data_IF_860229451742
#
_entry.id   IF_860229451742
#
_cell.length_a   1.000
_cell.length_b   1.000
_cell.length_c   1.000
_cell.angle_alpha   90.00
_cell.angle_beta   90.00
_cell.angle_gamma   90.00
#
_symmetry.space_group_name_H-M   'P 1'
#
loop_
_entity.id
_entity.type
_entity.pdbx_description
1 polymer ?
#
# COMPACT_ATOMS: atom_id res chain seq x y z
N UNK A 1 3.09 -2.09 13.06
CA UNK A 1 2.64 -0.47 12.72
C UNK A 1 3.63 -0.16 11.66
N UNK A 2 2.85 0.02 9.95
CA UNK A 2 3.42 0.03 8.90
C UNK A 2 4.25 1.45 8.45
N UNK A 3 4.71 2.49 9.44
CA UNK A 3 5.09 3.29 9.35
C UNK A 3 7.06 2.85 9.40
N UNK A 4 7.34 1.80 10.26
CA UNK A 4 8.33 1.09 9.81
C UNK A 4 9.18 0.52 8.79
N UNK A 5 8.22 -0.43 7.55
CA UNK A 5 8.87 -0.43 6.46
C UNK A 5 9.06 0.81 4.90
N UNK A 6 7.96 1.53 5.63
CA UNK A 6 7.83 2.78 4.57
C UNK A 6 8.86 3.60 4.44
N UNK A 7 9.22 4.06 5.67
CA UNK A 7 10.83 4.79 6.13
C UNK A 7 11.90 3.99 6.34
N UNK A 8 11.88 3.05 6.32
CA UNK A 8 13.51 1.78 6.34
C UNK A 8 13.29 2.30 4.57
N UNK A 9 12.31 1.69 3.35
CA UNK A 9 12.61 1.78 2.22
C UNK A 9 13.08 3.07 1.44
N UNK A 10 12.67 4.25 2.54
CA UNK A 10 12.83 5.40 1.59
C UNK A 10 14.59 5.88 2.57
N UNK A 11 14.62 5.31 3.64
CA UNK A 11 15.91 5.83 3.49
C UNK A 11 16.99 4.77 3.22
N UNK A 12 16.82 3.54 2.59
CA UNK A 12 17.69 3.03 1.66
C UNK A 12 18.55 3.66 0.28
N UNK A 13 17.30 5.05 -0.16
CA UNK A 13 17.86 5.47 -1.00
C UNK A 13 18.65 6.60 -0.71
N UNK A 14 19.06 6.76 0.84
CA UNK A 14 19.61 8.01 1.50
C UNK A 14 21.43 7.33 1.64
N UNK A 15 21.32 5.98 1.09
CA UNK A 15 22.62 5.32 1.33
C UNK A 15 23.15 4.39 0.15
N UNK A 16 24.44 4.39 -0.20
CA UNK A 16 24.67 3.79 -1.39
C UNK A 16 24.32 2.23 -1.58
N UNK A 17 24.22 1.68 -2.70
CA UNK A 17 24.20 0.55 -2.60
C UNK A 17 25.76 -0.45 -2.95
N UNK A 18 26.04 -1.44 -2.25
CA UNK A 18 26.83 -2.45 -2.54
C UNK A 18 26.10 -3.27 -3.68
N UNK A 19 27.33 -3.73 -4.73
CA UNK A 19 26.89 -4.39 -5.42
C UNK A 19 26.96 -6.08 -5.09
N UNK A 20 26.41 -7.09 -4.90
CA UNK A 20 26.59 -8.29 -3.89
C UNK A 20 26.54 -9.82 -5.13
N UNK A 21 26.07 -9.25 -6.93
CA UNK A 21 26.25 -10.03 -7.95
C UNK A 21 26.36 -9.25 -9.12
N UNK A 22 26.49 -10.30 -10.14
CA UNK A 22 25.93 -9.78 -11.45
C UNK A 22 25.10 -8.69 -11.12
N UNK A 23 23.62 -8.87 -11.38
CA UNK A 23 22.67 -7.96 -11.63
C UNK A 23 21.88 -7.71 -10.13
N UNK A 24 22.70 -8.14 -8.81
CA UNK A 24 22.26 -7.90 -7.80
C UNK A 24 22.68 -6.90 -6.98
N UNK A 25 22.22 -5.96 -6.12
CA UNK A 25 22.75 -4.53 -5.34
C UNK A 25 21.99 -4.93 -3.75
N UNK A 26 22.66 -4.08 -2.44
CA UNK A 26 22.36 -4.45 -1.48
C UNK A 26 22.32 -2.86 -0.88
N UNK A 27 21.24 -2.65 -0.07
CA UNK A 27 21.38 -1.46 1.04
C UNK A 27 21.39 -2.01 2.47
N UNK A 28 22.34 -1.59 3.22
CA UNK A 28 22.44 -2.64 4.41
C UNK A 28 22.93 -0.67 5.44
N UNK A 29 21.80 -0.48 5.94
CA UNK A 29 21.47 0.42 7.06
C UNK A 29 20.86 0.40 8.68
N UNK A 30 21.67 1.02 9.68
CA UNK A 30 21.08 1.03 10.84
C UNK A 30 20.22 2.12 11.29
N UNK A 31 18.93 2.27 11.97
CA UNK A 31 18.35 3.49 12.48
C UNK A 31 18.01 3.13 13.75
N UNK A 32 18.26 4.00 14.48
CA UNK A 32 18.54 3.90 16.38
C UNK A 32 16.30 4.40 16.24
N UNK A 33 16.22 3.13 16.92
CA UNK A 33 14.54 3.27 17.22
C UNK A 33 14.38 3.25 18.81
N UNK A 34 12.89 3.20 19.31
CA UNK A 34 13.06 3.70 20.97
C UNK A 34 12.74 2.01 21.36
N UNK A 35 13.55 1.84 21.97
CA UNK A 35 13.66 0.20 22.41
C UNK A 35 14.56 -0.49 21.57
N UNK A 36 15.33 -0.03 20.84
CA UNK A 36 16.77 -0.83 19.82
C UNK A 36 16.91 -0.02 18.84
N UNK A 37 17.65 -0.69 18.06
CA UNK A 37 18.44 -0.31 16.89
C UNK A 37 17.99 -1.59 15.60
N UNK A 38 17.28 -0.63 14.74
CA UNK A 38 16.31 -1.70 13.70
C UNK A 38 17.97 -1.63 12.34
N UNK A 39 18.04 -2.64 12.07
CA UNK A 39 18.86 -2.87 10.66
C UNK A 39 18.47 -3.38 9.88
N UNK A 40 18.32 -2.66 8.82
CA UNK A 40 17.37 -2.93 7.38
C UNK A 40 18.61 -3.42 6.04
N UNK A 41 18.44 -4.45 5.81
CA UNK A 41 18.93 -5.27 4.57
C UNK A 41 17.83 -4.81 3.33
N UNK A 42 18.21 -4.07 2.19
CA UNK A 42 17.16 -4.32 1.28
C UNK A 42 17.79 -4.69 -0.02
N UNK A 43 17.15 -5.58 -0.65
CA UNK A 43 18.17 -5.82 -2.05
C UNK A 43 17.27 -6.07 -3.30
N UNK A 44 17.81 -5.43 -4.40
CA UNK A 44 17.03 -5.61 -5.40
C UNK A 44 17.65 -6.19 -6.52
N UNK A 45 17.20 -7.15 -6.98
CA UNK A 45 17.77 -7.66 -8.33
C UNK A 45 16.76 -7.99 -9.84
N UNK A 46 18.20 -7.47 -10.85
CA UNK A 46 17.17 -7.48 -12.21
C UNK A 46 17.59 -8.87 -12.87
N UNK A 47 15.96 -9.00 -12.75
CA UNK A 47 15.52 -10.25 -13.60
C UNK A 47 14.56 -10.30 -15.12
N UNK A 48 15.17 -10.15 -16.23
CA UNK A 48 14.72 -9.61 -16.84
C UNK A 48 14.42 -8.02 -16.81
N UNK A 49 12.76 -7.89 -17.12
CA UNK A 49 12.70 -6.56 -17.37
C UNK A 49 12.14 -6.17 -15.66
N UNK A 50 11.88 -6.65 -14.63
CA UNK A 50 11.86 -6.25 -13.60
C UNK A 50 13.21 -6.56 -12.64
N UNK A 51 13.13 -5.64 -11.46
CA UNK A 51 13.81 -5.60 -10.37
C UNK A 51 12.97 -6.07 -9.44
N UNK A 52 13.35 -7.54 -9.00
CA UNK A 52 12.85 -8.01 -7.73
C UNK A 52 13.52 -7.31 -6.72
N UNK A 53 12.46 -7.50 -5.26
CA UNK A 53 13.37 -6.45 -4.24
C UNK A 53 12.39 -7.34 -2.86
N UNK A 54 13.78 -7.44 -2.33
CA UNK A 54 13.52 -7.93 -0.76
C UNK A 54 13.80 -6.98 0.89
N UNK A 55 13.45 -6.91 1.66
CA UNK A 55 13.24 -6.60 2.64
C UNK A 55 13.57 -7.01 4.10
N UNK A 56 14.76 -7.16 4.29
CA UNK A 56 14.70 -7.91 5.48
C UNK A 56 14.92 -6.69 6.71
N UNK A 57 14.87 -7.09 8.02
CA UNK A 57 14.55 -6.13 8.81
C UNK A 57 15.26 -6.80 10.34
N UNK A 58 15.91 -6.38 11.05
CA UNK A 58 16.73 -7.00 12.03
C UNK A 58 16.31 -6.00 13.26
N UNK A 59 16.02 -6.39 14.60
CA UNK A 59 15.88 -5.36 15.96
C UNK A 59 16.47 -6.22 16.72
N UNK A 60 17.49 -5.32 17.87
CA UNK A 60 18.32 -5.80 18.79
C UNK A 60 17.09 -4.75 19.69
N UNK A 61 17.79 -5.29 21.46
CA UNK A 61 16.98 -4.32 22.58
C UNK A 61 16.15 -5.22 22.55
N UNK A 62 14.91 -4.69 22.85
CA UNK A 62 13.82 -5.20 23.82
C UNK A 62 12.92 -5.86 22.79
N UNK A 63 12.52 -7.08 23.02
CA UNK A 63 11.92 -8.22 21.87
C UNK A 63 12.11 -8.11 20.55
N UNK A 64 13.73 -8.72 20.41
CA UNK A 64 15.04 -9.13 19.85
C UNK A 64 13.86 -9.30 18.46
N UNK A 65 14.20 -9.42 17.06
CA UNK A 65 13.86 -10.26 16.22
C UNK A 65 15.36 -10.34 14.90
N UNK A 66 15.49 -11.42 13.94
CA UNK A 66 16.75 -11.13 13.21
C UNK A 66 16.03 -11.42 11.65
N UNK A 67 16.33 -11.09 10.70
CA UNK A 67 16.17 -11.26 9.29
C UNK A 67 14.79 -11.70 9.13
N UNK A 68 13.40 -10.63 9.58
CA UNK A 68 12.31 -10.57 9.33
C UNK A 68 12.00 -9.76 7.88
N UNK A 69 11.50 -10.59 7.33
CA UNK A 69 11.44 -10.39 5.39
C UNK A 69 10.50 -9.81 5.63
N UNK A 70 10.56 -8.23 5.65
CA UNK A 70 9.28 -7.55 5.75
C UNK A 70 8.32 -7.33 5.02
N UNK A 71 9.10 -7.12 3.69
CA UNK A 71 8.73 -6.97 2.54
C UNK A 71 9.06 -7.57 0.94
N UNK A 72 8.59 -7.73 0.20
CA UNK A 72 8.40 -8.37 -0.71
C UNK A 72 8.38 -7.59 -2.28
N UNK A 73 8.36 -7.25 -3.13
CA UNK A 73 7.91 -7.15 -4.33
C UNK A 73 8.91 -7.39 -5.51
N UNK A 74 8.20 -6.90 -7.06
CA UNK A 74 8.62 -6.55 -8.06
C UNK A 74 8.42 -5.38 -8.48
N UNK A 75 9.22 -4.21 -9.32
CA UNK A 75 9.06 -3.18 -10.04
C UNK A 75 9.38 -3.51 -11.45
N UNK A 76 8.38 -3.04 -12.56
CA UNK A 76 9.00 -2.34 -14.24
C UNK A 76 10.55 -1.70 -13.74
N UNK A 77 11.26 -2.15 -14.64
CA UNK A 77 12.59 -1.44 -14.75
C UNK A 77 12.41 0.02 -15.06
N UNK A 78 11.64 0.36 -15.65
CA UNK A 78 11.92 1.82 -15.84
C UNK A 78 10.83 2.63 -14.67
N UNK A 79 10.59 1.60 -13.57
CA UNK A 79 9.67 1.74 -12.71
C UNK A 79 8.56 3.00 -12.83
N UNK A 80 7.84 2.23 -13.74
CA UNK A 80 5.94 2.71 -14.56
C UNK A 80 5.29 2.12 -13.66
N UNK A 81 5.71 0.50 -13.10
CA UNK A 81 4.68 0.06 -12.43
C UNK A 81 5.50 -1.24 -11.19
N UNK A 82 4.77 -1.69 -10.36
CA UNK A 82 5.02 -2.73 -9.47
C UNK A 82 4.29 -3.00 -8.55
N UNK A 83 5.13 -4.07 -7.56
CA UNK A 83 3.85 -4.22 -6.58
C UNK A 83 4.72 -4.51 -5.36
N UNK A 84 4.33 -4.14 -4.32
CA UNK A 84 5.05 -4.65 -2.85
C UNK A 84 3.96 -5.76 -1.96
N UNK A 85 4.40 -6.56 -1.06
CA UNK A 85 4.13 -7.37 -0.37
C UNK A 85 4.58 -7.07 0.86
N UNK A 86 3.82 -6.62 1.90
CA UNK A 86 3.64 -6.53 3.16
C UNK A 86 3.59 -7.87 3.97
N UNK A 87 4.87 -8.27 5.12
CA UNK A 87 4.38 -9.60 5.87
C UNK A 87 3.46 -9.33 7.22
N UNK A 88 3.26 -9.71 7.90
CA UNK A 88 2.07 -9.21 9.33
C UNK A 88 3.27 -8.91 10.49
N UNK A 89 4.52 -9.86 10.48
CA UNK A 89 5.19 -9.70 11.44
C UNK A 89 6.46 -10.50 12.05
N UNK A 90 7.61 -10.36 12.58
CA UNK A 90 8.14 -11.16 12.98
C UNK A 90 7.93 -12.62 13.88
N UNK A 91 6.97 -12.15 14.42
CA UNK A 91 5.84 -13.80 14.55
C UNK A 91 4.96 -14.53 14.02
N UNK A 92 4.41 -13.60 12.72
CA UNK A 92 3.52 -14.17 12.01
C UNK A 92 3.90 -13.66 10.41
N UNK A 93 4.81 -14.55 9.84
CA UNK A 93 5.59 -14.18 8.59
C UNK A 93 4.69 -14.17 6.93
N UNK A 94 3.16 -14.13 7.27
CA UNK A 94 2.18 -14.46 6.22
C UNK A 94 2.21 -13.07 5.70
N UNK A 95 1.86 -13.14 4.26
CA UNK A 95 1.63 -12.18 3.90
C UNK A 95 0.16 -11.12 3.81
N UNK A 96 0.21 -9.77 3.96
CA UNK A 96 -0.72 -9.49 4.83
C UNK A 96 -1.29 -8.09 3.81
N UNK A 97 -0.75 -7.37 3.43
CA UNK A 97 -1.12 -6.31 2.19
C UNK A 97 -0.34 -6.57 1.00
N UNK A 98 -0.98 -6.60 0.33
CA UNK A 98 -0.55 -6.57 -1.30
C UNK A 98 -0.51 -4.36 -1.83
N UNK A 99 0.46 -4.30 -2.42
CA UNK A 99 0.79 -2.57 -2.81
C UNK A 99 0.50 -2.99 -4.20
N UNK A 100 -0.42 -2.66 -5.21
CA UNK A 100 0.15 -2.94 -6.39
C UNK A 100 -0.09 -1.03 -6.78
N UNK A 101 0.56 -0.60 -7.88
CA UNK A 101 0.95 0.81 -8.36
C UNK A 101 1.69 1.09 -9.64
N UNK A 102 0.96 2.00 -9.78
CA UNK A 102 1.29 2.45 -11.58
C UNK A 102 1.45 4.17 -11.54
N UNK A 103 2.72 4.39 -12.09
CA UNK A 103 3.19 5.93 -12.20
C UNK A 103 2.95 6.33 -13.76
N UNK A 104 2.23 7.66 -14.06
CA UNK A 104 1.65 8.51 -14.68
C UNK A 104 2.56 9.21 -14.91
N UNK A 105 3.48 9.69 -15.99
CA UNK A 105 4.41 10.92 -16.00
C UNK A 105 5.18 11.04 -14.40
N UNK A 106 4.95 11.66 -13.63
CA UNK A 106 5.32 12.02 -12.26
C UNK A 106 4.76 11.86 -11.52
N UNK A 107 3.78 11.42 -11.62
CA UNK A 107 2.22 11.10 -10.39
C UNK A 107 1.77 9.98 -10.63
N UNK A 108 1.44 9.45 -8.77
CA UNK A 108 0.42 8.11 -9.03
C UNK A 108 -0.22 7.83 -9.96
N UNK A 109 -0.34 7.06 -10.83
CA UNK A 109 -1.50 6.61 -11.85
C UNK A 109 -2.21 6.23 -10.80
N UNK A 110 -2.12 4.90 -11.17
CA UNK A 110 -2.82 4.15 -9.76
C UNK A 110 -2.21 3.50 -8.44
N UNK A 111 -2.77 3.30 -7.32
CA UNK A 111 -2.09 2.63 -6.11
C UNK A 111 -3.28 1.71 -5.75
N UNK A 112 -3.13 0.42 -5.66
CA UNK A 112 -4.26 -0.71 -4.76
C UNK A 112 -3.69 -0.87 -3.52
N UNK A 113 -4.20 -1.14 -2.70
CA UNK A 113 -4.34 -1.42 -1.10
C UNK A 113 -4.67 -2.63 -1.27
N UNK A 114 -4.56 -4.14 -0.93
CA UNK A 114 -5.33 -5.05 -1.00
C UNK A 114 -4.86 -6.15 0.38
N UNK A 115 -5.61 -6.40 1.19
CA UNK A 115 -5.43 -7.42 2.22
C UNK A 115 -5.65 -8.61 1.76
N UNK A 116 -4.78 -9.48 2.03
CA UNK A 116 -4.54 -10.53 1.08
C UNK A 116 -3.60 -11.61 2.88
N UNK A 117 -3.87 -11.23 3.82
CA UNK A 117 -3.66 -11.94 4.30
C UNK A 117 -5.12 -13.45 4.60
N UNK A 118 -4.04 -14.68 4.83
CA UNK A 118 -5.05 -15.95 4.73
C UNK A 118 -6.21 -16.32 5.91
N UNK A 119 -5.52 -16.04 7.02
CA UNK A 119 -5.34 -16.66 8.74
C UNK A 119 -5.87 -15.35 9.32
N UNK A 120 -6.40 -15.01 10.28
CA UNK A 120 -6.75 -13.87 11.29
C UNK A 120 -5.90 -14.29 12.68
N UNK A 121 -5.44 -13.68 13.49
CA UNK A 121 -4.92 -13.88 14.67
C UNK A 121 -5.32 -15.14 15.56
N UNK A 122 -6.42 -15.58 15.51
CA UNK A 122 -6.85 -17.01 16.08
C UNK A 122 -6.35 -18.35 14.92
N UNK A 123 -5.98 -17.62 14.11
CA UNK A 123 -5.73 -19.06 13.04
C UNK A 123 -6.97 -19.71 12.48
N UNK A 124 -8.12 -18.65 12.20
CA UNK A 124 -9.45 -18.78 11.49
C UNK A 124 -9.30 -17.85 10.00
N UNK A 125 -10.03 -18.28 8.95
CA UNK A 125 -10.13 -17.64 8.02
C UNK A 125 -10.10 -16.39 8.15
N UNK A 126 -9.26 -15.09 7.76
CA UNK A 126 -9.61 -13.88 7.53
C UNK A 126 -10.71 -13.34 6.65
N UNK A 127 -11.88 -12.38 6.95
CA UNK A 127 -12.58 -12.03 7.13
C UNK A 127 -12.59 -11.11 6.05
N UNK A 128 -11.67 -9.94 6.30
CA UNK A 128 -10.66 -8.48 5.57
C UNK A 128 -10.26 -9.09 4.26
N UNK A 129 -10.18 -10.58 4.14
CA UNK A 129 -9.29 -10.95 2.66
C UNK A 129 -10.01 -10.32 2.20
N UNK A 130 -9.56 -9.94 0.67
CA UNK A 130 -10.18 -9.34 -0.79
C UNK A 130 -10.89 -8.08 -0.44
N UNK A 131 -10.44 -7.39 0.94
CA UNK A 131 -11.02 -5.82 1.24
C UNK A 131 -9.76 -5.44 0.59
N UNK A 132 -9.94 -3.75 0.08
CA UNK A 132 -9.29 -3.05 -0.84
C UNK A 132 -9.42 -1.37 -0.61
N UNK A 133 -8.04 -0.77 -1.15
CA UNK A 133 -8.53 0.64 -1.01
C UNK A 133 -8.17 1.12 -2.07
N UNK A 134 -8.62 1.29 -3.42
CA UNK A 134 -7.48 2.25 -4.54
C UNK A 134 -8.05 2.96 -4.90
N UNK A 135 -6.76 3.96 -5.43
CA UNK A 135 -6.97 5.33 -5.63
C UNK A 135 -6.11 5.85 -7.13
N UNK A 136 -6.86 6.39 -7.76
CA UNK A 136 -6.20 6.92 -9.32
C UNK A 136 -6.67 8.43 -10.20
N UNK A 137 -5.70 8.32 -10.39
CA UNK A 137 -6.16 9.90 -11.51
C UNK A 137 -6.65 9.00 -13.13
N UNK A 138 -7.58 9.83 -13.35
CA UNK A 138 -8.30 9.90 -14.73
C UNK A 138 -8.43 11.06 -15.39
N UNK A 139 -8.58 11.05 -17.02
CA UNK A 139 -9.51 12.23 -17.26
C UNK A 139 -10.71 12.78 -17.47
N UNK A 140 -11.36 13.81 -17.30
CA UNK A 140 -12.49 14.51 -17.03
C UNK A 140 -12.67 15.29 -16.30
N UNK A 141 -13.54 15.63 -16.25
CA UNK A 141 -14.34 16.55 -14.92
C UNK A 141 -13.95 15.83 -13.23
N UNK A 142 -13.93 15.03 -13.27
CA UNK A 142 -13.57 14.27 -11.74
C UNK A 142 -12.26 13.90 -12.77
N UNK A 143 -11.52 14.44 -12.06
CA UNK A 143 -10.25 13.56 -12.34
C UNK A 143 -9.42 12.95 -11.61
N UNK A 144 -10.20 12.29 -10.47
CA UNK A 144 -8.85 11.55 -9.33
C UNK A 144 -10.70 11.01 -9.07
N UNK A 145 -10.15 9.49 -8.49
CA UNK A 145 -10.98 8.67 -7.58
C UNK A 145 -10.59 7.74 -6.77
N UNK A 146 -11.47 7.31 -5.91
CA UNK A 146 -11.24 6.96 -4.21
C UNK A 146 -12.12 5.40 -4.26
N UNK A 147 -11.52 4.28 -4.45
CA UNK A 147 -12.75 2.89 -4.72
C UNK A 147 -12.39 2.51 -3.07
N UNK A 148 -13.42 2.13 -2.18
CA UNK A 148 -13.34 1.04 -1.24
C UNK A 148 -14.10 0.18 -1.28
N UNK A 149 -13.56 -1.21 -1.33
CA UNK A 149 -13.97 -2.51 -1.10
C UNK A 149 -13.77 -3.08 0.20
N UNK A 150 -14.90 -2.75 1.29
CA UNK A 150 -14.38 -3.62 2.91
C UNK A 150 -15.33 -4.32 3.88
N UNK A 151 -14.58 -5.05 3.75
CA UNK A 151 -15.67 -6.01 5.34
C UNK A 151 -16.18 -5.37 6.22
N UNK A 152 -17.39 -5.06 6.46
CA UNK A 152 -18.09 -4.96 7.24
C UNK A 152 -18.35 -5.22 8.21
N UNK A 153 -17.72 -5.66 9.44
CA UNK A 153 -17.78 -6.83 10.59
C UNK A 153 -19.29 -6.69 11.35
N UNK A 154 -20.18 -5.32 11.49
CA UNK A 154 -21.36 -5.28 11.69
C UNK A 154 -21.97 -5.94 10.97
N UNK A 155 -22.30 -5.66 9.60
CA UNK A 155 -22.70 -6.25 8.20
C UNK A 155 -22.76 -7.94 8.00
N UNK A 156 -21.30 -8.39 8.65
CA UNK A 156 -20.97 -9.43 8.36
C UNK A 156 -21.14 -9.41 6.24
N UNK A 157 -20.46 -8.61 5.67
CA UNK A 157 -20.49 -8.43 4.56
C UNK A 157 -19.39 -7.42 3.92
N UNK A 158 -19.44 -7.90 2.73
CA UNK A 158 -18.36 -6.38 1.77
C UNK A 158 -19.47 -5.46 1.26
N UNK A 159 -18.74 -3.96 1.31
CA UNK A 159 -19.52 -2.65 1.43
C UNK A 159 -18.60 -2.18 0.26
N UNK A 160 -19.15 -1.53 -0.40
CA UNK A 160 -18.23 -0.66 -1.56
C UNK A 160 -18.59 0.99 -1.29
N UNK A 161 -17.31 1.53 -1.47
CA UNK A 161 -17.78 3.13 -1.55
C UNK A 161 -16.70 3.71 -3.02
N UNK A 162 -17.28 4.06 -3.60
CA UNK A 162 -16.80 5.42 -4.66
C UNK A 162 -17.09 6.45 -4.48
N UNK A 163 -15.67 7.34 -5.02
CA UNK A 163 -15.91 8.97 -4.58
C UNK A 163 -14.93 9.09 -5.61
N UNK A 164 -15.69 10.49 -6.35
CA UNK A 164 -14.46 10.77 -7.39
C UNK A 164 -14.68 12.23 -7.27
N UNK A 165 -13.72 13.07 -7.85
CA UNK A 165 -13.75 14.53 -7.74
C UNK A 165 -12.77 15.13 -8.17
N UNK A 166 -12.94 16.92 -8.65
CA UNK A 166 -12.18 17.72 -9.52
C UNK A 166 -10.76 17.88 -8.22
N UNK A 167 -10.00 18.06 -8.59
CA UNK A 167 -8.39 18.43 -7.86
C UNK A 167 -8.40 19.51 -7.86
N UNK A 168 -9.11 20.43 -9.08
CA UNK A 168 -8.58 22.02 -9.13
C UNK A 168 -9.88 22.97 -8.21
N UNK A 169 -10.96 22.19 -8.71
CA UNK A 169 -12.73 22.71 -8.16
C UNK A 169 -13.08 22.48 -7.16
N UNK A 170 -12.63 21.52 -6.58
CA UNK A 170 -12.85 20.75 -5.36
C UNK A 170 -14.25 20.13 -5.38
N UNK A 171 -15.10 19.79 -6.33
CA UNK A 171 -16.42 19.56 -6.55
C UNK A 171 -16.32 18.05 -6.47
N UNK A 172 -17.39 16.94 -6.11
CA UNK A 172 -17.09 15.91 -6.36
C UNK A 172 -18.39 14.80 -6.16
N UNK A 173 -18.28 13.69 -5.92
CA UNK A 173 -19.87 12.92 -6.00
C UNK A 173 -19.19 11.39 -5.20
N UNK A 174 -20.20 10.92 -4.24
CA UNK A 174 -19.96 9.77 -3.71
C UNK A 174 -20.92 8.87 -3.94
N UNK A 175 -20.99 7.37 -3.82
CA UNK A 175 -21.39 6.46 -4.12
C UNK A 175 -21.47 5.23 -3.14
N UNK A 176 -22.41 5.39 -2.05
CA UNK A 176 -21.72 4.36 -0.82
C UNK A 176 -23.41 4.16 -0.46
N UNK A 177 -23.59 2.59 -1.32
CA UNK A 177 -24.90 2.92 -0.91
C UNK A 177 -25.55 1.89 0.46
N UNK A 178 -24.91 1.58 1.33
CA UNK A 178 -24.92 0.91 2.27
C UNK A 178 -25.11 2.08 3.62
N UNK A 179 -24.74 3.16 3.14
CA UNK A 179 -24.93 4.54 4.02
C UNK A 179 -25.85 5.61 3.49
N UNK A 180 -26.03 5.41 2.23
CA UNK A 180 -27.42 5.90 1.70
C UNK A 180 -28.46 5.91 1.54
N UNK A 181 -28.68 4.02 1.70
CA UNK A 181 -29.74 2.92 1.29
C UNK A 181 -30.34 3.66 -0.10
N UNK A 182 -29.24 4.01 -1.09
CA UNK A 182 -29.76 4.23 -2.49
C UNK A 182 -28.61 3.65 -3.12
N UNK A 183 -28.32 3.39 -4.73
CA UNK A 183 -27.46 3.54 -5.31
C UNK A 183 -27.02 4.66 -6.28
N UNK A 184 -27.41 6.03 -6.07
CA UNK A 184 -27.46 7.00 -6.82
C UNK A 184 -25.75 7.74 -5.68
N UNK A 185 -25.35 9.03 -7.40
CA UNK A 185 -24.35 9.89 -6.59
C UNK A 185 -24.92 11.01 -6.00
N UNK A 186 -24.44 11.01 -4.27
CA UNK A 186 -24.41 12.05 -3.87
C UNK A 186 -23.21 13.59 -3.86
N UNK A 187 -23.82 14.50 -3.96
CA UNK A 187 -22.64 15.80 -4.92
C UNK A 187 -22.19 16.36 -4.24
N UNK A 188 -21.18 17.20 -4.17
CA UNK A 188 -21.25 18.19 -3.32
C UNK A 188 -20.46 19.33 -4.17
N UNK A 189 -20.54 20.59 -3.96
CA UNK A 189 -19.55 21.88 -5.13
C UNK A 189 -18.60 21.82 -4.13
N UNK A 190 -17.27 23.14 -4.86
CA UNK A 190 -16.30 23.08 -4.67
C UNK A 190 -16.29 24.12 -3.56
N UNK A 191 -17.23 24.35 -2.37
CA UNK A 191 -17.45 24.76 -1.46
C UNK A 191 -17.30 23.77 -0.30
N UNK A 192 -17.24 22.49 -0.83
CA UNK A 192 -18.07 21.07 0.27
C UNK A 192 -19.14 21.03 0.90
N UNK A 193 -20.53 21.99 0.05
CA UNK A 193 -21.78 22.07 0.13
C UNK A 193 -22.53 21.08 -0.76
N UNK A 194 -23.41 20.72 0.22
CA UNK A 194 -24.42 19.47 -1.02
C UNK A 194 -25.02 20.20 -2.06
N UNK A 195 -24.73 19.72 -3.19
CA UNK A 195 -24.91 20.08 -4.23
C UNK A 195 -26.31 19.01 -5.05
N UNK A 196 -26.56 19.29 -5.85
CA UNK A 196 -27.21 18.94 -7.01
C UNK A 196 -26.20 17.75 -7.90
N UNK A 197 -26.32 16.78 -8.07
CA UNK A 197 -25.27 15.83 -8.90
C UNK A 197 -25.94 16.55 -10.88
N UNK A 198 -25.12 16.65 -11.47
CA UNK A 198 -24.55 17.17 -12.71
C UNK A 198 -24.77 16.10 -13.80
#
# INVERSE_FOLDING_TARGET
TLAVPVSSFRTAFLHDPERIGEDKWQWTYTVDGFGGDYTAQLTGELVGDVVVWEMYVSRSGIEPFVDFLWFTGESARDGSSGHWILNQGPDRQHAMIRIDWVREGDEVGTIRYTWVRELNDDENADLYRNSYLEYGLVEGDYDAYFDAHVYEASLQDFVDVQIEWNRDLYFGRIMAPHFYEDMEWHCWDGTGEDALCE
#
